data_IF_730029302414
#
_entry.id   IF_730029302414
#
_cell.length_a   1.000
_cell.length_b   1.000
_cell.length_c   1.000
_cell.angle_alpha   90.00
_cell.angle_beta   90.00
_cell.angle_gamma   90.00
#
_symmetry.space_group_name_H-M   'P 1'
#
loop_
_entity.id
_entity.type
_entity.pdbx_description
1 polymer ?
#
# COMPACT_ATOMS: atom_id res chain seq x y z
N UNK A 1 16.25 11.09 -7.13
CA UNK A 1 15.67 10.31 -6.30
C UNK A 1 14.26 10.42 -6.61
N UNK A 2 13.94 8.95 -7.10
CA UNK A 2 13.05 8.52 -7.80
C UNK A 2 11.69 8.91 -7.13
N UNK A 3 10.85 9.80 -7.03
CA UNK A 3 9.85 10.24 -6.05
C UNK A 3 8.96 8.77 -5.99
N UNK A 4 9.05 7.84 -6.93
CA UNK A 4 8.09 6.65 -6.48
C UNK A 4 8.50 5.43 -5.98
N UNK A 5 9.83 5.40 -5.52
CA UNK A 5 10.39 4.35 -4.60
C UNK A 5 9.94 5.62 -2.99
N UNK A 6 9.78 6.42 -2.45
CA UNK A 6 9.48 7.28 -1.14
C UNK A 6 7.68 7.11 -1.39
N UNK A 7 7.12 6.81 -1.71
CA UNK A 7 5.99 6.40 -1.39
C UNK A 7 5.41 5.32 -1.38
N UNK A 8 6.00 4.45 -1.59
CA UNK A 8 6.43 2.66 -1.56
C UNK A 8 6.52 2.53 0.25
N UNK A 9 7.58 3.41 0.60
CA UNK A 9 8.36 2.77 1.46
C UNK A 9 7.48 3.17 2.49
N UNK A 10 7.14 4.95 2.51
CA UNK A 10 6.19 5.28 3.45
C UNK A 10 4.91 4.52 3.90
N UNK A 11 4.44 3.36 2.94
CA UNK A 11 3.26 2.95 2.87
C UNK A 11 3.79 1.74 3.75
N UNK A 12 4.71 1.14 3.57
CA UNK A 12 5.46 -0.01 4.04
C UNK A 12 5.53 0.26 5.61
N UNK A 13 6.21 1.39 6.12
CA UNK A 13 6.73 2.02 7.53
C UNK A 13 5.22 2.02 8.26
N UNK A 14 4.04 3.00 7.69
CA UNK A 14 3.06 3.46 8.26
C UNK A 14 2.40 1.88 8.41
N UNK A 15 2.07 0.49 7.71
CA UNK A 15 1.76 -0.02 7.88
C UNK A 15 2.69 -1.48 9.12
N UNK A 16 4.00 -1.30 8.94
CA UNK A 16 4.78 -1.82 9.62
C UNK A 16 4.21 -1.26 11.51
N UNK A 17 4.25 0.09 11.45
CA UNK A 17 3.77 0.65 12.67
C UNK A 17 2.44 0.31 13.31
N UNK A 18 1.26 -0.81 12.50
CA UNK A 18 0.36 -0.89 13.13
C UNK A 18 0.05 -2.70 12.80
N UNK A 19 1.25 -2.78 12.60
CA UNK A 19 1.41 -4.97 12.45
C UNK A 19 0.86 -5.23 10.91
N UNK A 20 0.52 -4.53 10.24
CA UNK A 20 -0.39 -5.15 8.75
C UNK A 20 0.57 -5.20 7.65
N UNK A 21 1.39 -5.07 7.80
CA UNK A 21 2.79 -5.33 6.64
C UNK A 21 2.28 -6.64 6.12
N UNK A 22 2.52 -8.07 6.73
CA UNK A 22 1.78 -9.13 6.42
C UNK A 22 1.11 -9.20 5.57
N UNK A 23 -0.08 -9.11 6.21
CA UNK A 23 -1.73 -8.46 5.68
C UNK A 23 -1.60 -8.08 4.25
N UNK A 24 -0.86 -6.91 4.24
CA UNK A 24 -1.15 -5.97 3.37
C UNK A 24 -0.49 -6.95 1.55
N UNK A 25 1.05 -7.49 2.19
CA UNK A 25 1.43 -8.31 1.11
C UNK A 25 0.72 -9.74 0.66
N UNK A 26 -0.23 -9.95 1.61
CA UNK A 26 -1.19 -11.37 1.14
C UNK A 26 -2.28 -10.86 0.45
N UNK A 27 -2.92 -9.35 0.64
CA UNK A 27 -3.55 -8.61 -0.09
C UNK A 27 -3.15 -8.64 -1.71
N UNK A 28 -1.89 -8.33 -1.85
CA UNK A 28 -1.70 -8.17 -3.02
C UNK A 28 -1.20 -9.23 -3.66
N UNK A 29 -0.62 -10.27 -3.07
CA UNK A 29 -0.07 -11.44 -3.89
C UNK A 29 -1.21 -12.43 -3.93
N UNK A 30 -3.11 -12.07 -3.36
CA UNK A 30 -4.33 -12.37 -3.76
C UNK A 30 -5.08 -11.24 -4.81
N UNK A 31 -4.33 -10.45 -5.26
CA UNK A 31 -4.79 -9.15 -5.84
C UNK A 31 -6.42 -8.78 -5.40
N UNK A 32 -6.20 -8.13 -3.97
CA UNK A 32 -7.05 -8.15 -3.07
C UNK A 32 -6.95 -6.80 -2.99
N UNK A 33 -7.20 -5.93 -3.51
CA UNK A 33 -6.79 -4.50 -3.34
C UNK A 33 -8.08 -3.73 -2.75
N UNK A 34 -9.07 -4.23 -2.19
CA UNK A 34 -10.21 -4.00 -1.90
C UNK A 34 -9.40 -3.98 -0.44
N UNK A 35 -9.26 -4.82 0.15
CA UNK A 35 -8.29 -5.42 1.41
C UNK A 35 -6.48 -4.94 1.58
N UNK A 36 -6.24 -4.17 0.57
CA UNK A 36 -5.17 -3.61 0.37
C UNK A 36 -5.30 -2.15 0.59
N UNK A 37 -6.57 -1.57 0.18
CA UNK A 37 -6.94 -0.31 0.07
C UNK A 37 -7.09 0.15 1.97
N UNK A 38 -8.30 -1.31 2.54
CA UNK A 38 -8.84 -0.79 4.10
C UNK A 38 -7.46 -1.15 4.95
N UNK A 39 -6.25 -1.76 4.51
CA UNK A 39 -4.98 -1.75 5.76
C UNK A 39 -4.33 -0.21 5.45
N UNK A 40 -3.99 0.25 4.34
CA UNK A 40 -3.74 1.78 3.89
C UNK A 40 -4.58 2.69 5.10
N UNK A 41 -5.90 2.94 4.89
CA UNK A 41 -6.63 3.43 5.58
C UNK A 41 -6.72 3.77 7.22
N UNK A 42 -6.45 2.14 7.65
CA UNK A 42 -6.17 1.66 8.81
C UNK A 42 -4.67 2.42 9.09
N UNK A 43 -3.97 2.22 8.88
CA UNK A 43 -2.44 2.82 8.94
C UNK A 43 -2.74 4.36 8.68
N UNK A 44 -3.28 5.28 8.27
CA UNK A 44 -3.57 6.53 8.32
C UNK A 44 -3.04 7.33 6.92
N UNK A 45 -2.30 6.26 5.86
CA UNK A 45 -2.03 6.61 4.49
C UNK A 45 -3.16 7.69 4.31
N UNK A 46 -2.36 8.79 3.07
CA UNK A 46 -3.21 9.52 2.42
C UNK A 46 -4.28 8.53 1.25
N UNK A 47 -5.43 9.49 0.59
CA UNK A 47 -6.21 8.95 -0.28
C UNK A 47 -5.45 8.81 -1.23
N UNK A 48 -4.38 10.25 -1.91
CA UNK A 48 -3.81 9.88 -3.17
C UNK A 48 -2.60 9.36 -3.13
N UNK A 49 -1.94 9.01 -2.27
CA UNK A 49 -0.88 7.75 -2.10
C UNK A 49 -1.69 6.48 -2.22
N UNK A 50 -2.93 6.15 -1.77
CA UNK A 50 -3.41 4.80 -1.94
C UNK A 50 -4.22 4.74 -3.30
N UNK A 51 -4.52 5.67 -3.47
CA UNK A 51 -4.96 5.65 -5.34
C UNK A 51 -3.85 5.26 -6.28
N UNK A 52 -2.38 6.15 -5.72
CA UNK A 52 -1.19 5.92 -6.29
C UNK A 52 -0.96 4.02 -6.09
N UNK A 53 -0.83 3.80 -5.05
CA UNK A 53 -0.54 2.19 -4.86
C UNK A 53 -1.29 1.37 -5.34
N UNK A 54 -2.76 1.88 -5.67
CA UNK A 54 -3.54 0.58 -6.33
C UNK A 54 -3.38 0.58 -7.54
N UNK A 55 -3.02 2.00 -8.23
CA UNK A 55 -3.24 2.30 -9.64
C UNK A 55 -1.75 1.50 -10.02
N UNK A 56 -0.55 1.23 -9.72
CA UNK A 56 0.65 0.93 -10.06
C UNK A 56 0.53 -0.74 -9.54
N UNK A 57 -0.26 -1.32 -8.74
CA UNK A 57 -0.39 -2.37 -8.49
C UNK A 57 -1.46 -3.44 -9.86
N UNK A 58 -2.29 -2.45 -10.13
CA UNK A 58 -3.44 -2.78 -11.05
C UNK A 58 -2.46 -2.58 -12.76
N UNK A 59 -1.32 -2.13 -12.81
CA UNK A 59 -0.52 -1.30 -13.56
C UNK A 59 0.54 -2.49 -14.01
N UNK A 60 1.05 -3.60 -13.03
CA UNK A 60 1.73 -4.71 -13.49
C UNK A 60 3.19 -4.37 -14.31
N UNK A 61 3.16 -3.24 -14.23
CA UNK A 61 4.94 -2.95 -14.69
C UNK A 61 5.48 -1.60 -13.71
#
# INVERSE_FOLDING_TARGET
MDEQDFEGTLVLEKLAEIGKVDAFFEAIDADDFAKAKSLMKRASVDAETIQMVLQKMSDGE
#
